data_IF_025312306480
#
_entry.id   IF_025312306480
#
_cell.length_a   1.000
_cell.length_b   1.000
_cell.length_c   1.000
_cell.angle_alpha   90.00
_cell.angle_beta   90.00
_cell.angle_gamma   90.00
#
_symmetry.space_group_name_H-M   'P 1'
#
loop_
_entity.id
_entity.type
_entity.pdbx_description
1 polymer ?
#
# COMPACT_ATOMS: atom_id res chain seq x y z
N UNK A 1 -78.79 66.74 31.77
CA UNK A 1 -78.12 66.18 33.00
C UNK A 1 -76.77 65.46 32.40
N UNK A 2 -76.10 66.17 32.96
CA UNK A 2 -74.18 66.40 32.26
C UNK A 2 -73.46 65.32 32.71
N UNK A 3 -73.07 64.53 33.07
CA UNK A 3 -71.91 63.56 33.61
C UNK A 3 -70.71 63.43 32.71
N UNK A 4 -69.91 63.65 32.94
CA UNK A 4 -68.37 63.59 32.89
C UNK A 4 -67.97 62.11 32.56
N UNK A 5 -67.08 62.00 31.43
CA UNK A 5 -66.08 60.86 31.67
C UNK A 5 -65.50 60.95 32.52
N UNK A 6 -64.91 59.18 32.53
CA UNK A 6 -63.71 58.42 33.48
C UNK A 6 -63.24 57.81 33.04
N UNK A 7 -62.10 57.82 32.84
CA UNK A 7 -61.46 56.95 31.78
C UNK A 7 -60.63 56.23 33.21
N UNK A 8 -60.80 54.74 32.82
CA UNK A 8 -59.90 53.52 33.43
C UNK A 8 -59.18 53.09 32.44
N UNK A 9 -57.66 53.35 32.49
CA UNK A 9 -57.08 52.26 31.72
C UNK A 9 -57.06 51.06 32.38
N UNK A 10 -56.74 50.21 31.22
CA UNK A 10 -56.16 48.75 30.82
C UNK A 10 -54.94 48.70 30.35
N UNK A 11 -54.06 48.39 30.95
CA UNK A 11 -52.41 47.95 30.33
C UNK A 11 -52.95 46.64 29.55
N UNK A 12 -52.57 46.87 28.36
CA UNK A 12 -52.38 45.82 27.69
C UNK A 12 -50.85 45.39 27.13
N UNK A 13 -50.17 44.68 28.05
CA UNK A 13 -49.05 44.36 27.20
C UNK A 13 -48.82 43.45 26.19
N UNK A 14 -48.32 43.40 25.69
CA UNK A 14 -48.11 42.96 24.14
C UNK A 14 -46.57 42.39 24.19
N UNK A 15 -46.58 41.06 24.28
CA UNK A 15 -45.27 40.57 24.36
C UNK A 15 -45.21 39.77 22.30
N UNK A 16 -44.28 40.43 21.61
CA UNK A 16 -44.23 39.83 20.37
C UNK A 16 -43.16 39.36 20.45
N UNK A 17 -43.45 37.84 20.96
CA UNK A 17 -42.12 36.56 20.66
C UNK A 17 -41.47 36.62 19.22
N UNK A 18 -40.20 36.66 19.24
CA UNK A 18 -39.31 36.58 17.99
C UNK A 18 -39.35 35.03 18.30
N UNK A 19 -40.11 34.09 17.57
CA UNK A 19 -39.70 32.94 17.16
C UNK A 19 -38.14 33.13 16.77
N UNK A 20 -37.13 32.68 16.91
CA UNK A 20 -35.81 32.44 16.38
C UNK A 20 -36.32 30.91 15.25
N UNK A 21 -36.03 31.58 14.34
CA UNK A 21 -35.74 30.74 13.61
C UNK A 21 -34.88 29.63 13.41
N UNK A 22 -34.71 28.09 14.01
CA UNK A 22 -33.59 27.60 14.24
C UNK A 22 -33.50 26.94 12.81
N UNK A 23 -32.15 27.72 12.23
CA UNK A 23 -31.25 27.69 11.27
C UNK A 23 -30.39 26.28 11.76
N UNK A 24 -31.19 24.74 11.39
CA UNK A 24 -30.70 23.48 11.48
C UNK A 24 -29.45 23.90 10.18
N UNK A 25 -28.11 24.10 10.49
CA UNK A 25 -27.19 23.44 9.79
C UNK A 25 -27.07 22.09 9.78
N UNK A 26 -27.20 21.90 8.61
CA UNK A 26 -27.11 20.44 7.90
C UNK A 26 -25.65 19.95 8.28
N UNK A 27 -25.17 19.23 9.37
CA UNK A 27 -23.82 18.53 9.66
C UNK A 27 -23.06 18.37 8.03
N UNK A 28 -22.00 18.87 7.43
CA UNK A 28 -21.48 18.58 5.91
C UNK A 28 -20.89 17.31 6.12
N UNK A 29 -21.35 16.36 4.98
CA UNK A 29 -21.21 15.37 4.95
C UNK A 29 -19.59 14.54 4.73
N UNK A 30 -19.66 13.40 5.00
CA UNK A 30 -18.29 12.91 5.53
C UNK A 30 -17.13 13.27 4.64
N UNK A 31 -17.68 13.64 3.46
CA UNK A 31 -16.57 13.83 2.54
C UNK A 31 -16.13 15.81 2.57
N UNK A 32 -17.18 16.54 2.57
CA UNK A 32 -16.62 17.67 2.92
C UNK A 32 -15.74 18.13 4.26
N UNK A 33 -16.27 16.96 5.81
CA UNK A 33 -15.18 17.18 6.65
C UNK A 33 -13.47 16.75 6.84
N UNK A 34 -13.55 15.80 5.48
CA UNK A 34 -12.37 14.96 5.11
C UNK A 34 -11.80 16.50 4.54
N UNK A 35 -12.20 16.99 2.95
CA UNK A 35 -12.15 18.12 2.38
C UNK A 35 -11.10 19.04 3.10
N UNK A 36 -12.20 19.28 3.88
CA UNK A 36 -11.76 20.84 4.88
C UNK A 36 -10.28 20.46 5.83
N UNK A 37 -9.83 19.19 6.37
CA UNK A 37 -8.35 18.50 6.81
C UNK A 37 -7.63 18.45 6.20
N UNK A 38 -7.88 18.31 4.98
CA UNK A 38 -6.74 18.55 3.82
C UNK A 38 -6.41 19.44 3.25
N UNK A 39 -4.69 20.25 3.27
CA UNK A 39 -4.58 21.15 2.61
C UNK A 39 -2.88 20.33 2.14
N UNK A 40 -2.29 21.63 0.88
CA UNK A 40 -1.06 20.94 0.70
C UNK A 40 0.01 21.68 1.17
N UNK A 41 1.14 21.12 1.95
CA UNK A 41 2.05 21.32 2.71
C UNK A 41 3.58 21.63 1.97
N UNK A 42 3.64 23.46 1.32
CA UNK A 42 4.41 24.06 0.87
C UNK A 42 5.76 24.48 1.49
N UNK A 43 6.64 24.07 1.13
CA UNK A 43 7.93 24.47 2.06
C UNK A 43 8.36 25.96 1.75
N UNK A 44 9.20 26.24 2.64
CA UNK A 44 9.54 28.02 2.84
C UNK A 44 9.74 28.53 1.62
N UNK A 45 8.92 29.41 1.83
CA UNK A 45 9.42 30.32 0.38
C UNK A 45 7.71 30.01 -0.92
N UNK A 46 7.66 29.10 -0.67
CA UNK A 46 6.40 28.41 -1.42
C UNK A 46 4.57 28.70 -1.38
N UNK A 47 4.29 28.89 -2.16
CA UNK A 47 2.59 28.84 -2.03
C UNK A 47 1.81 28.58 -3.27
N UNK A 48 0.42 28.40 -2.77
CA UNK A 48 -0.27 28.19 -4.28
C UNK A 48 0.00 28.77 -5.84
N UNK A 49 0.21 29.77 -5.60
CA UNK A 49 0.46 30.51 -6.80
C UNK A 49 2.32 30.90 -7.34
N UNK A 50 2.89 30.60 -6.57
CA UNK A 50 4.38 30.42 -6.53
C UNK A 50 5.39 29.20 -5.91
N UNK A 51 5.10 27.70 -6.79
CA UNK A 51 5.71 26.89 -6.20
C UNK A 51 7.21 26.42 -6.87
N UNK A 52 8.09 26.23 -5.99
CA UNK A 52 9.55 25.71 -6.47
C UNK A 52 9.80 24.90 -5.57
N UNK A 53 9.32 23.82 -5.00
CA UNK A 53 10.09 23.09 -4.36
C UNK A 53 9.15 21.76 -4.05
N UNK A 54 9.53 20.85 -3.37
CA UNK A 54 8.21 19.20 -3.35
C UNK A 54 7.18 20.01 -2.51
N UNK A 55 5.96 19.37 -2.99
CA UNK A 55 4.71 19.61 -2.33
C UNK A 55 4.56 18.30 -1.69
N UNK A 56 4.33 18.45 0.11
CA UNK A 56 4.02 17.65 0.93
C UNK A 56 2.21 17.30 0.77
N UNK A 57 1.72 16.40 0.79
CA UNK A 57 0.86 15.32 0.28
C UNK A 57 0.19 15.13 1.25
N UNK A 58 -1.16 14.97 1.95
CA UNK A 58 -1.67 14.43 3.52
C UNK A 58 -2.09 13.34 2.41
N UNK A 59 -1.92 11.54 3.14
CA UNK A 59 -2.37 10.58 2.11
C UNK A 59 -3.03 10.23 3.55
N UNK A 60 -3.30 10.21 4.76
CA UNK A 60 -3.77 9.65 5.60
C UNK A 60 -3.84 11.01 6.91
N UNK A 61 -5.82 10.26 7.30
CA UNK A 61 -5.62 11.34 8.50
C UNK A 61 -6.69 10.20 9.88
N UNK A 62 -5.96 10.43 10.74
CA UNK A 62 -6.28 9.43 11.77
C UNK A 62 -7.82 9.78 12.33
N UNK A 63 -8.20 10.95 12.56
CA UNK A 63 -9.53 11.21 12.56
C UNK A 63 -10.87 10.68 11.40
N UNK A 64 -10.13 9.99 10.79
CA UNK A 64 -11.07 9.16 9.33
C UNK A 64 -10.42 8.00 9.14
N UNK A 65 -10.05 7.06 9.33
CA UNK A 65 -9.23 5.85 9.58
C UNK A 65 -9.93 4.93 8.22
N UNK A 66 -11.12 4.90 7.71
CA UNK A 66 -11.67 4.47 6.49
C UNK A 66 -11.87 5.48 5.71
N UNK A 67 -11.15 6.46 5.41
CA UNK A 67 -10.97 6.99 3.93
C UNK A 67 -9.42 6.53 3.21
N UNK A 68 -10.05 6.48 2.26
CA UNK A 68 -8.29 6.06 1.45
C UNK A 68 -8.42 7.27 0.69
N UNK A 69 -6.95 7.87 0.59
CA UNK A 69 -6.81 9.62 0.30
C UNK A 69 -5.47 8.94 -0.84
N UNK A 70 -5.93 9.46 -2.23
CA UNK A 70 -5.03 9.16 -3.45
C UNK A 70 -5.18 10.31 -4.04
N UNK A 71 -3.37 10.38 -4.60
CA UNK A 71 -2.99 11.90 -5.21
C UNK A 71 -3.53 11.42 -6.74
N UNK A 72 -3.80 12.58 -7.86
CA UNK A 72 -3.39 12.24 -9.11
C UNK A 72 -2.67 13.81 -9.80
N UNK A 73 -1.97 13.42 -10.29
CA UNK A 73 -1.33 14.96 -11.20
C UNK A 73 -2.10 15.63 -12.69
N UNK A 74 -2.12 16.41 -12.61
CA UNK A 74 -2.61 16.66 -14.58
C UNK A 74 -1.40 16.48 -15.36
N UNK A 75 -0.48 16.51 -14.96
CA UNK A 75 1.21 17.25 -15.18
C UNK A 75 1.86 16.29 -14.16
N UNK A 76 1.91 14.83 -14.32
CA UNK A 76 2.71 13.86 -13.77
C UNK A 76 4.22 14.04 -14.01
N UNK A 77 5.01 14.72 -14.46
CA UNK A 77 6.11 14.94 -15.25
C UNK A 77 6.87 16.61 -14.37
N UNK A 78 5.87 17.05 -14.31
CA UNK A 78 5.97 18.65 -13.27
C UNK A 78 5.69 18.37 -12.02
N UNK A 79 4.44 17.70 -11.62
CA UNK A 79 4.13 17.54 -10.25
C UNK A 79 4.06 16.11 -10.35
N UNK A 80 5.37 14.93 -9.09
CA UNK A 80 4.47 13.65 -9.61
C UNK A 80 2.73 13.66 -8.43
N UNK A 81 2.51 12.59 -8.07
CA UNK A 81 1.36 11.81 -7.34
C UNK A 81 1.85 11.69 -6.39
N UNK A 82 3.45 12.05 -5.84
CA UNK A 82 3.84 11.95 -4.55
C UNK A 82 4.33 13.21 -4.21
N UNK A 83 4.15 14.43 -4.81
CA UNK A 83 4.28 16.03 -4.56
C UNK A 83 5.84 16.28 -5.32
N UNK A 84 6.62 15.26 -5.78
CA UNK A 84 7.64 15.95 -6.51
C UNK A 84 7.49 16.83 -7.61
N UNK A 85 8.37 18.03 -7.77
CA UNK A 85 8.35 19.12 -8.44
C UNK A 85 9.23 18.73 -9.33
N UNK A 86 9.50 18.96 -10.63
CA UNK A 86 10.10 19.11 -11.72
C UNK A 86 10.17 20.04 -12.38
N UNK A 87 10.56 21.63 -12.30
CA UNK A 87 10.10 22.90 -12.80
C UNK A 87 10.96 23.05 -14.17
N UNK A 88 9.66 23.27 -15.01
CA UNK A 88 10.04 23.58 -15.93
C UNK A 88 10.56 24.73 -17.15
N UNK A 89 10.90 25.16 -18.51
CA UNK A 89 11.39 26.41 -18.47
C UNK A 89 10.54 27.39 -18.17
N UNK A 90 9.21 26.92 -18.87
CA UNK A 90 7.94 27.99 -18.65
C UNK A 90 7.50 27.36 -17.55
N UNK A 91 6.62 28.88 -16.54
CA UNK A 91 5.58 28.55 -15.21
C UNK A 91 4.30 28.32 -16.12
N UNK A 92 3.55 27.14 -15.41
CA UNK A 92 2.62 26.47 -15.11
C UNK A 92 1.50 26.47 -14.32
N UNK A 93 0.06 26.01 -14.57
CA UNK A 93 -0.68 25.57 -13.66
C UNK A 93 -0.65 23.60 -13.76
N UNK A 94 -0.31 23.25 -12.72
CA UNK A 94 -0.67 21.80 -12.35
C UNK A 94 -1.93 21.95 -11.16
N UNK A 95 -3.29 20.72 -11.65
CA UNK A 95 -4.11 20.72 -10.61
C UNK A 95 -3.61 19.12 -10.03
N UNK A 96 -3.76 18.92 -8.86
CA UNK A 96 -3.51 17.93 -8.00
C UNK A 96 -4.96 17.84 -8.05
N UNK A 97 -4.91 16.34 -8.06
CA UNK A 97 -6.93 15.74 -7.87
C UNK A 97 -6.58 14.80 -6.39
N UNK A 98 -7.09 14.98 -5.48
CA UNK A 98 -7.44 14.56 -3.86
C UNK A 98 -8.02 13.31 -4.61
N UNK A 99 -8.21 11.89 -4.71
CA UNK A 99 -9.80 11.31 -4.34
C UNK A 99 -9.77 11.07 -2.90
N UNK A 100 -10.76 11.20 -2.54
CA UNK A 100 -11.17 10.40 -1.22
C UNK A 100 -12.52 9.21 -1.25
N UNK A 101 -11.82 7.97 -1.08
CA UNK A 101 -12.56 6.60 -1.15
C UNK A 101 -12.75 6.33 0.54
N UNK A 102 -14.30 5.87 0.41
CA UNK A 102 -14.71 5.35 1.86
C UNK A 102 -15.68 4.15 1.09
N UNK A 103 -15.29 3.00 1.44
CA UNK A 103 -16.22 2.27 0.74
C UNK A 103 -15.88 1.98 -1.08
N UNK A 104 -17.14 1.91 -1.61
CA UNK A 104 -17.47 1.84 -2.47
C UNK A 104 -17.56 3.12 -3.21
N UNK A 105 -18.12 4.15 -2.82
CA UNK A 105 -17.76 5.38 -2.85
C UNK A 105 -16.88 6.04 -2.97
N UNK A 106 -16.91 7.70 -3.90
CA UNK A 106 -15.15 8.33 -3.87
C UNK A 106 -16.22 9.82 -4.25
N UNK A 107 -15.29 10.38 -3.80
CA UNK A 107 -15.21 12.13 -4.21
C UNK A 107 -14.30 12.83 -4.16
N UNK A 108 -13.94 13.53 -5.26
CA UNK A 108 -12.88 14.08 -5.21
C UNK A 108 -12.66 15.76 -4.94
N UNK A 109 -11.51 15.99 -4.94
CA UNK A 109 -11.32 17.61 -4.99
C UNK A 109 -9.54 18.44 -5.62
N UNK A 110 -10.35 19.17 -6.31
CA UNK A 110 -8.78 19.75 -7.12
C UNK A 110 -8.11 21.02 -6.28
N UNK A 111 -6.50 20.59 -6.48
CA UNK A 111 -6.02 21.65 -5.75
C UNK A 111 -5.31 22.21 -6.86
N UNK A 112 -5.65 23.11 -7.39
CA UNK A 112 -4.46 23.91 -8.46
C UNK A 112 -3.40 24.52 -8.08
N UNK A 113 -2.11 24.26 -8.48
CA UNK A 113 -0.95 24.77 -7.82
C UNK A 113 0.06 25.50 -9.25
N UNK A 114 0.71 26.73 -8.72
CA UNK A 114 1.22 27.36 -10.03
C UNK A 114 2.80 27.10 -9.76
N UNK A 115 3.31 26.25 -10.74
CA UNK A 115 4.68 25.85 -10.44
C UNK A 115 5.70 26.83 -11.46
N UNK A 116 6.66 27.55 -10.65
CA UNK A 116 7.13 28.53 -11.40
C UNK A 116 8.67 27.96 -12.28
N UNK A 117 8.29 28.34 -13.60
CA UNK A 117 9.25 28.43 -14.81
C UNK A 117 10.78 28.57 -14.13
N UNK A 118 11.57 28.31 -14.60
CA UNK A 118 13.19 28.51 -14.49
C UNK A 118 13.27 30.11 -15.03
N UNK A 119 13.98 30.67 -14.28
CA UNK A 119 14.38 32.15 -14.53
C UNK A 119 16.14 31.86 -15.80
N UNK A 120 16.12 33.13 -15.99
CA UNK A 120 16.83 33.16 -17.21
C UNK A 120 18.61 33.43 -16.61
N UNK A 121 18.60 33.38 -15.34
CA UNK A 121 20.23 33.62 -14.94
C UNK A 121 20.78 32.40 -14.05
N UNK A 122 19.83 31.51 -13.61
CA UNK A 122 19.96 29.71 -13.25
C UNK A 122 20.43 28.95 -14.51
N UNK A 123 20.75 29.46 -15.87
CA UNK A 123 21.28 28.02 -16.78
C UNK A 123 22.11 27.33 -16.27
N UNK A 124 21.64 26.43 -15.38
CA UNK A 124 22.26 25.12 -15.45
C UNK A 124 22.01 24.88 -17.00
N UNK A 125 22.80 24.26 -17.70
CA UNK A 125 23.23 23.52 -19.08
C UNK A 125 22.01 22.30 -18.83
N UNK A 126 20.74 22.15 -19.75
CA UNK A 126 19.91 21.03 -19.79
C UNK A 126 19.87 20.19 -20.83
N UNK A 127 20.19 18.95 -20.77
CA UNK A 127 20.32 17.51 -21.47
C UNK A 127 19.11 16.97 -21.53
N UNK A 128 18.96 17.03 -22.87
CA UNK A 128 17.67 15.80 -23.25
C UNK A 128 18.10 14.30 -22.95
N UNK A 129 17.37 14.08 -22.21
CA UNK A 129 17.35 12.23 -21.64
C UNK A 129 16.07 11.50 -22.52
N UNK A 130 16.25 11.21 -23.03
CA UNK A 130 15.39 9.70 -24.16
C UNK A 130 15.23 8.82 -23.54
N UNK A 131 13.77 7.98 -22.95
CA UNK A 131 13.69 7.02 -22.82
C UNK A 131 13.03 6.33 -23.69
N UNK A 132 13.87 4.69 -24.60
CA UNK A 132 13.34 4.38 -25.49
C UNK A 132 12.98 3.16 -24.77
N UNK A 133 11.61 2.67 -24.87
CA UNK A 133 11.03 1.76 -24.55
C UNK A 133 10.79 0.39 -25.06
N UNK A 134 11.59 0.28 -26.29
CA UNK A 134 11.86 -0.92 -27.08
C UNK A 134 10.89 -1.92 -27.37
N UNK A 135 9.70 -1.55 -27.19
CA UNK A 135 8.29 -2.25 -26.96
C UNK A 135 7.65 -1.88 -28.42
N UNK A 136 7.94 -0.58 -28.98
CA UNK A 136 7.02 -0.55 -30.21
C UNK A 136 6.37 1.15 -29.62
N UNK A 137 6.07 1.52 -28.30
CA UNK A 137 5.82 2.47 -27.91
C UNK A 137 6.59 4.20 -28.51
N UNK A 138 6.11 5.20 -28.25
CA UNK A 138 7.40 6.54 -28.37
C UNK A 138 7.68 6.51 -27.88
N UNK A 139 8.97 7.19 -27.90
CA UNK A 139 10.05 7.47 -27.03
C UNK A 139 9.19 8.24 -25.79
N UNK A 140 9.97 8.47 -24.61
CA UNK A 140 9.09 9.79 -23.75
C UNK A 140 11.27 10.56 -23.67
N UNK A 141 10.54 11.98 -23.66
CA UNK A 141 11.87 12.99 -23.81
C UNK A 141 11.48 13.61 -22.57
N UNK A 142 12.51 13.80 -21.53
CA UNK A 142 12.73 14.49 -20.29
C UNK A 142 13.95 15.53 -20.69
N UNK A 143 13.64 16.78 -19.99
CA UNK A 143 14.86 17.48 -19.94
C UNK A 143 15.43 17.30 -18.52
N UNK A 144 16.70 17.19 -17.95
CA UNK A 144 17.34 17.03 -17.17
C UNK A 144 18.96 18.04 -16.58
N UNK A 145 18.48 19.35 -15.90
CA UNK A 145 19.54 19.43 -15.17
C UNK A 145 21.34 19.74 -15.09
N UNK A 146 21.83 19.12 -15.85
CA UNK A 146 23.47 19.33 -16.39
C UNK A 146 23.90 18.51 -14.45
N UNK A 147 24.80 17.85 -14.36
CA UNK A 147 24.90 17.34 -13.36
C UNK A 147 23.88 16.75 -12.37
N UNK A 148 22.53 16.79 -12.56
CA UNK A 148 21.94 15.76 -12.47
C UNK A 148 21.20 14.90 -13.08
N UNK A 149 20.67 13.85 -11.86
CA UNK A 149 19.72 12.28 -11.90
C UNK A 149 18.51 12.50 -13.16
N UNK A 150 18.91 11.29 -13.54
CA UNK A 150 17.22 11.20 -14.17
C UNK A 150 16.30 10.75 -13.52
N UNK A 151 15.33 10.41 -13.33
CA UNK A 151 14.54 9.56 -12.95
C UNK A 151 13.76 8.53 -13.98
N UNK A 152 13.97 7.51 -13.17
CA UNK A 152 13.50 6.23 -14.30
C UNK A 152 12.18 6.53 -14.66
N UNK A 153 11.30 6.23 -15.57
CA UNK A 153 10.27 6.12 -15.65
C UNK A 153 9.72 4.33 -15.51
N UNK A 154 8.29 4.02 -15.25
CA UNK A 154 7.44 2.87 -14.56
C UNK A 154 8.19 1.74 -15.84
N UNK A 155 8.68 0.78 -14.95
CA UNK A 155 9.20 -0.58 -16.15
C UNK A 155 8.08 -0.73 -17.16
N UNK A 156 8.58 -0.70 -18.40
CA UNK A 156 7.87 -0.84 -19.67
C UNK A 156 7.82 -2.10 -19.85
N UNK A 157 6.26 -2.54 -20.17
CA UNK A 157 5.51 -3.96 -20.62
C UNK A 157 6.01 -4.19 -22.21
N UNK A 158 6.51 -5.46 -22.60
CA UNK A 158 6.35 -5.85 -23.93
C UNK A 158 6.22 -7.43 -23.98
N UNK A 159 5.02 -7.58 -24.68
CA UNK A 159 4.81 -8.95 -24.67
C UNK A 159 5.44 -9.79 -25.07
N UNK A 160 5.65 -11.25 -24.66
CA UNK A 160 6.15 -12.01 -24.77
C UNK A 160 7.77 -11.81 -24.45
N UNK A 161 8.21 -10.88 -23.44
CA UNK A 161 9.18 -10.40 -22.82
C UNK A 161 9.77 -10.45 -21.40
N UNK A 162 10.53 -10.39 -20.51
CA UNK A 162 10.81 -10.26 -19.53
C UNK A 162 11.61 -8.68 -19.93
N UNK A 163 11.86 -7.52 -19.26
CA UNK A 163 11.97 -6.60 -18.97
C UNK A 163 13.06 -6.89 -17.94
N UNK A 164 14.84 -6.13 -18.10
CA UNK A 164 15.92 -6.78 -17.70
C UNK A 164 16.54 -5.29 -17.20
N UNK A 165 16.29 -4.50 -17.37
CA UNK A 165 17.11 -3.27 -17.16
C UNK A 165 17.13 -2.00 -18.35
N UNK A 166 17.48 -0.79 -17.63
CA UNK A 166 17.57 -0.11 -18.57
C UNK A 166 19.19 -0.30 -19.21
N UNK A 167 19.82 0.24 -20.36
CA UNK A 167 20.97 0.49 -20.99
C UNK A 167 21.47 1.63 -21.64
N UNK A 168 22.77 2.30 -22.05
CA UNK A 168 23.28 3.09 -22.53
C UNK A 168 23.94 2.71 -23.03
N UNK A 169 23.95 2.89 -24.75
CA UNK A 169 24.89 2.19 -25.35
C UNK A 169 25.49 0.53 -25.43
N UNK A 170 24.39 -0.20 -25.10
CA UNK A 170 24.17 -1.64 -24.30
C UNK A 170 24.81 -2.11 -23.09
N UNK A 171 25.39 -1.13 -22.20
CA UNK A 171 25.55 -0.99 -20.61
C UNK A 171 24.53 -0.70 -20.03
N UNK A 172 24.73 -1.59 -19.25
CA UNK A 172 23.43 -1.16 -17.97
C UNK A 172 23.74 0.59 -17.30
N UNK A 173 22.93 0.61 -17.07
CA UNK A 173 22.56 2.93 -16.74
C UNK A 173 22.12 2.41 -15.43
N UNK A 174 22.85 2.90 -14.47
CA UNK A 174 22.94 3.42 -13.49
C UNK A 174 22.11 4.77 -13.66
N UNK A 175 21.00 4.85 -12.59
CA UNK A 175 19.92 6.21 -12.36
C UNK A 175 20.43 7.40 -11.44
N UNK A 176 21.69 6.80 -10.33
CA UNK A 176 22.47 7.69 -9.68
C UNK A 176 23.72 8.03 -11.12
N UNK A 177 23.79 7.85 -11.62
CA UNK A 177 24.57 8.43 -12.81
C UNK A 177 24.07 10.39 -12.89
N UNK A 178 25.02 11.23 -12.44
CA UNK A 178 24.33 12.53 -13.25
C UNK A 178 24.98 12.43 -15.19
N UNK A 179 23.46 13.33 -15.29
CA UNK A 179 23.31 13.95 -17.10
C UNK A 179 24.51 14.60 -17.70
N UNK A 180 25.71 14.24 -18.44
CA UNK A 180 26.49 15.36 -18.38
C UNK A 180 26.48 15.78 -19.96
N UNK A 181 25.26 15.27 -20.74
CA UNK A 181 25.07 15.12 -21.95
C UNK A 181 23.85 14.25 -22.69
N UNK A 182 23.27 14.69 -23.73
CA UNK A 182 22.11 13.97 -23.97
C UNK A 182 22.32 13.13 -24.47
N UNK A 183 21.45 11.73 -23.85
CA UNK A 183 21.87 10.57 -24.12
C UNK A 183 20.23 9.67 -23.96
N UNK A 184 20.11 8.97 -24.45
CA UNK A 184 18.99 7.97 -24.97
C UNK A 184 19.08 6.59 -23.81
N UNK A 185 18.34 6.38 -23.17
CA UNK A 185 18.57 5.21 -22.13
C UNK A 185 17.18 4.04 -22.66
N UNK A 186 18.18 2.86 -23.05
CA UNK A 186 17.00 1.96 -23.76
C UNK A 186 16.62 0.94 -23.25
N UNK A 187 15.19 0.58 -22.81
CA UNK A 187 15.08 -0.78 -22.41
C UNK A 187 15.30 -2.10 -22.78
N UNK A 188 16.42 -2.94 -22.53
CA UNK A 188 16.52 -4.09 -22.60
C UNK A 188 15.46 -5.18 -22.35
N UNK A 189 15.47 -6.31 -22.74
CA UNK A 189 14.30 -7.11 -22.52
C UNK A 189 15.26 -8.95 -22.70
N UNK A 190 14.67 -9.78 -22.15
CA UNK A 190 14.79 -11.47 -22.78
C UNK A 190 13.82 -11.56 -23.15
N UNK A 191 13.25 -12.54 -24.21
CA UNK A 191 12.20 -13.36 -24.67
C UNK A 191 11.89 -14.15 -23.68
N UNK A 192 10.06 -14.31 -23.22
CA UNK A 192 9.56 -14.97 -22.14
C UNK A 192 9.54 -16.92 -23.32
N UNK A 193 10.16 -17.37 -23.45
CA UNK A 193 10.19 -18.73 -23.90
C UNK A 193 9.45 -19.15 -23.39
N UNK A 194 8.40 -19.85 -23.70
CA UNK A 194 7.28 -20.71 -23.13
C UNK A 194 8.19 -21.82 -22.19
N UNK A 195 8.89 -22.16 -22.26
CA UNK A 195 10.22 -23.00 -20.95
C UNK A 195 10.44 -22.35 -19.89
N UNK A 196 10.37 -20.72 -20.00
CA UNK A 196 10.57 -19.78 -18.86
C UNK A 196 9.74 -19.58 -17.77
N UNK A 197 8.49 -20.29 -17.37
CA UNK A 197 7.39 -20.59 -16.83
C UNK A 197 7.68 -21.75 -16.20
N UNK A 198 8.64 -22.70 -16.33
CA UNK A 198 8.65 -23.95 -15.54
C UNK A 198 8.08 -24.01 -14.09
N UNK A 199 6.63 -24.98 -14.00
CA UNK A 199 6.15 -25.29 -12.89
C UNK A 199 7.17 -26.00 -11.87
N UNK A 200 7.96 -25.34 -11.22
CA UNK A 200 8.60 -26.06 -10.39
C UNK A 200 8.14 -26.65 -9.04
N UNK A 201 6.97 -26.55 -8.71
CA UNK A 201 6.03 -27.18 -7.61
C UNK A 201 4.55 -26.30 -7.71
N UNK A 202 4.00 -27.61 -7.29
CA UNK A 202 2.36 -27.49 -7.51
C UNK A 202 2.23 -28.48 -6.31
N UNK A 203 0.50 -28.11 -5.75
CA UNK A 203 -0.16 -28.94 -4.77
C UNK A 203 -1.71 -28.68 -5.11
N UNK A 204 -1.98 -29.46 -6.02
CA UNK A 204 -3.67 -29.55 -6.29
C UNK A 204 -3.93 -30.09 -5.33
N UNK A 205 -3.78 -30.57 -3.82
CA UNK A 205 -4.28 -31.19 -2.81
C UNK A 205 -5.42 -32.68 -3.39
N UNK A 206 -4.91 -33.45 -3.65
CA UNK A 206 -4.95 -34.29 -4.55
C UNK A 206 -4.87 -35.56 -3.49
N UNK A 207 -6.05 -36.60 -3.29
CA UNK A 207 -6.28 -37.23 -2.18
C UNK A 207 -7.08 -37.02 -0.88
N UNK A 208 -6.10 -38.19 0.22
CA UNK A 208 -6.99 -37.77 1.74
C UNK A 208 -5.78 -37.40 2.78
N UNK A 209 -5.08 -37.17 2.32
CA UNK A 209 -3.67 -36.37 3.85
C UNK A 209 -2.78 -35.20 2.78
N UNK A 210 -2.36 -34.52 3.75
CA UNK A 210 -1.37 -33.89 3.18
C UNK A 210 0.04 -34.46 2.97
N UNK A 211 0.65 -33.90 1.61
CA UNK A 211 1.99 -34.35 1.05
C UNK A 211 2.78 -33.71 2.02
N UNK A 212 3.13 -34.44 3.21
CA UNK A 212 4.26 -34.78 4.18
C UNK A 212 5.65 -34.32 3.52
N UNK A 213 6.03 -34.23 2.34
CA UNK A 213 7.07 -34.22 1.32
C UNK A 213 7.43 -32.90 0.89
N UNK A 214 5.85 -32.20 0.90
CA UNK A 214 5.95 -30.96 0.51
C UNK A 214 5.51 -30.24 1.88
N UNK A 215 4.87 -29.82 2.66
CA UNK A 215 4.84 -29.51 3.75
C UNK A 215 4.37 -29.87 5.28
N UNK A 216 5.11 -29.55 5.85
CA UNK A 216 4.73 -29.60 7.12
C UNK A 216 4.08 -29.04 7.86
N UNK A 217 3.37 -29.40 9.33
CA UNK A 217 2.61 -28.90 10.15
C UNK A 217 3.10 -28.06 11.27
N UNK A 218 2.94 -26.88 11.22
CA UNK A 218 3.33 -26.04 12.06
C UNK A 218 2.81 -25.89 13.53
N UNK A 219 2.84 -26.42 14.73
CA UNK A 219 2.01 -26.49 15.98
C UNK A 219 2.35 -26.08 16.80
N UNK A 220 1.62 -25.39 17.50
CA UNK A 220 1.73 -24.60 19.12
C UNK A 220 1.42 -23.17 19.10
N UNK A 221 1.74 -22.79 19.95
CA UNK A 221 1.48 -21.07 19.87
C UNK A 221 2.16 -19.85 19.63
N UNK A 222 3.81 -20.81 18.78
CA UNK A 222 4.93 -19.71 18.82
C UNK A 222 5.69 -19.67 20.09
N UNK A 223 5.45 -20.27 20.89
CA UNK A 223 6.26 -20.10 22.67
C UNK A 223 7.50 -21.20 22.05
N UNK A 224 6.40 -22.23 21.59
CA UNK A 224 7.92 -23.77 21.23
C UNK A 224 9.04 -23.19 20.31
N UNK A 225 8.75 -21.62 19.66
CA UNK A 225 9.67 -20.94 18.86
C UNK A 225 10.22 -19.68 19.31
N UNK A 226 10.31 -19.63 20.36
CA UNK A 226 10.46 -18.27 21.27
C UNK A 226 9.68 -16.84 21.01
N UNK A 227 8.44 -17.44 20.35
CA UNK A 227 7.93 -16.16 19.89
C UNK A 227 6.10 -16.09 20.63
N UNK A 228 6.32 -15.85 21.64
CA UNK A 228 4.45 -15.84 22.42
C UNK A 228 3.50 -15.55 21.16
N UNK A 229 2.37 -16.14 21.37
CA UNK A 229 1.51 -15.64 20.69
C UNK A 229 1.71 -15.22 19.25
N UNK A 230 2.23 -16.38 18.59
CA UNK A 230 3.08 -15.64 17.28
C UNK A 230 3.99 -14.22 16.90
N UNK A 231 4.16 -13.62 17.63
CA UNK A 231 4.26 -12.11 17.88
C UNK A 231 3.19 -10.92 17.69
N UNK A 232 1.86 -11.55 17.36
CA UNK A 232 0.56 -11.06 16.93
C UNK A 232 -0.59 -10.85 18.09
N UNK A 233 -0.06 -11.74 19.44
CA UNK A 233 -1.39 -11.90 20.34
C UNK A 233 -2.37 -12.68 19.82
N UNK A 234 -1.90 -13.58 19.25
CA UNK A 234 -3.10 -14.65 18.41
C UNK A 234 -3.24 -15.60 19.30
N UNK A 235 -4.70 -15.72 19.16
CA UNK A 235 -5.70 -16.84 20.24
C UNK A 235 -5.67 -18.35 20.01
N UNK A 236 -5.14 -18.50 19.13
CA UNK A 236 -5.09 -20.30 18.41
C UNK A 236 -4.28 -20.66 18.72
N UNK A 237 -4.39 -21.81 19.08
CA UNK A 237 -3.44 -23.18 18.72
C UNK A 237 -3.27 -23.69 17.83
N UNK A 238 -2.06 -23.80 16.89
CA UNK A 238 -1.92 -23.78 15.76
C UNK A 238 -1.83 -25.90 15.95
N UNK A 239 -2.67 -26.79 15.11
CA UNK A 239 -2.66 -27.82 15.60
C UNK A 239 -2.37 -28.91 14.17
N UNK A 240 -2.21 -29.97 13.51
CA UNK A 240 -2.56 -30.53 12.52
C UNK A 240 -4.37 -31.02 12.55
N UNK A 241 -4.53 -31.73 13.64
CA UNK A 241 -5.87 -32.04 14.02
C UNK A 241 -7.19 -30.83 13.38
N UNK A 242 -6.49 -29.91 12.61
CA UNK A 242 -7.37 -28.66 11.43
C UNK A 242 -6.93 -28.89 11.06
N UNK A 243 -6.24 -29.57 10.01
CA UNK A 243 -6.17 -29.87 8.62
C UNK A 243 -6.34 -31.33 7.88
N UNK A 244 -7.11 -30.62 6.83
CA UNK A 244 -8.05 -31.58 6.12
C UNK A 244 -7.64 -31.91 4.85
N UNK A 245 -6.98 -32.96 4.12
CA UNK A 245 -6.88 -32.86 2.61
C UNK A 245 -8.12 -33.99 2.35
N UNK A 246 -9.51 -32.96 1.41
CA UNK A 246 -10.27 -33.70 0.89
C UNK A 246 -10.96 -32.63 -0.47
N UNK A 247 -11.32 -33.77 -1.12
CA UNK A 247 -12.20 -33.21 -2.63
C UNK A 247 -11.47 -32.55 -3.38
N UNK A 248 -9.96 -32.58 -3.55
CA UNK A 248 -8.91 -31.69 -4.28
C UNK A 248 -8.72 -30.18 -3.39
N UNK A 249 -8.94 -29.79 -2.09
CA UNK A 249 -9.19 -29.04 -1.43
C UNK A 249 -8.31 -29.03 -0.16
N UNK A 250 -7.29 -28.17 -0.06
CA UNK A 250 -6.60 -28.32 1.62
C UNK A 250 -7.49 -27.72 2.23
N UNK A 251 -8.60 -27.94 3.33
CA UNK A 251 -9.27 -27.14 4.20
C UNK A 251 -9.06 -27.09 5.52
N UNK A 252 -8.88 -25.81 6.00
CA UNK A 252 -7.74 -25.44 7.62
C UNK A 252 -9.25 -24.83 8.21
N UNK A 253 -9.44 -25.70 9.07
CA UNK A 253 -10.59 -25.60 10.15
C UNK A 253 -9.98 -24.68 11.24
N UNK A 254 -10.94 -23.61 11.66
CA UNK A 254 -10.31 -22.63 13.06
C UNK A 254 -11.88 -23.41 13.64
N UNK A 255 -11.76 -23.03 14.64
CA UNK A 255 -12.52 -23.87 16.05
C UNK A 255 -12.57 -23.26 17.19
N UNK A 256 -13.51 -22.86 17.79
CA UNK A 256 -13.40 -22.81 19.40
C UNK A 256 -13.35 -23.99 19.94
N UNK A 257 -12.31 -24.02 20.99
CA UNK A 257 -12.30 -25.58 21.38
C UNK A 257 -12.48 -25.51 23.26
N UNK A 258 -12.88 -26.40 23.81
CA UNK A 258 -13.04 -26.85 24.99
C UNK A 258 -11.76 -28.07 25.47
N UNK A 259 -10.50 -27.79 24.95
CA UNK A 259 -9.26 -29.01 24.82
C UNK A 259 -7.90 -27.95 25.09
N UNK A 260 -7.25 -28.27 24.03
CA UNK A 260 -5.86 -28.11 24.02
C UNK A 260 -5.68 -26.75 24.25
N UNK A 261 -6.69 -25.63 23.60
CA UNK A 261 -6.49 -24.29 23.99
C UNK A 261 -7.78 -23.89 25.33
N UNK A 262 -7.45 -24.64 26.46
CA UNK A 262 -8.26 -23.99 27.67
C UNK A 262 -7.61 -23.21 28.42
N UNK A 263 -8.22 -22.40 29.21
CA UNK A 263 -7.66 -21.44 29.77
C UNK A 263 -6.83 -19.62 29.58
N UNK A 264 -7.45 -18.93 29.87
CA UNK A 264 -6.42 -17.79 29.24
C UNK A 264 -6.59 -17.10 27.92
N UNK A 265 -5.38 -16.98 27.50
CA UNK A 265 -5.56 -16.30 26.22
C UNK A 265 -5.87 -17.24 24.74
N UNK A 266 -5.65 -18.48 24.98
CA UNK A 266 -6.23 -19.17 23.74
C UNK A 266 -7.21 -20.11 23.72
N UNK A 267 -8.17 -19.41 22.76
CA UNK A 267 -9.27 -20.23 22.90
C UNK A 267 -9.74 -20.67 22.11
N UNK A 268 -8.59 -20.74 20.38
CA UNK A 268 -9.34 -21.78 19.63
C UNK A 268 -7.88 -22.52 19.04
N UNK A 269 -8.45 -23.52 18.06
CA UNK A 269 -7.59 -24.17 17.48
C UNK A 269 -7.47 -23.77 16.23
N UNK A 270 -6.44 -24.05 15.35
CA UNK A 270 -6.66 -23.75 13.76
C UNK A 270 -5.31 -24.56 13.19
N UNK A 271 -5.49 -24.54 11.74
CA UNK A 271 -4.34 -25.37 10.87
C UNK A 271 -3.29 -24.33 10.44
N UNK A 272 -2.06 -24.49 10.76
CA UNK A 272 -0.55 -23.55 9.96
C UNK A 272 0.07 -24.96 9.05
N UNK A 273 0.52 -24.82 7.59
CA UNK A 273 1.64 -25.24 7.55
C UNK A 273 2.60 -24.51 6.46
N UNK A 274 3.97 -25.50 6.37
CA UNK A 274 4.74 -24.32 5.93
C UNK A 274 5.60 -25.34 4.59
N UNK A 275 5.98 -24.90 3.39
CA UNK A 275 6.41 -25.87 2.66
C UNK A 275 8.06 -25.85 2.81
N UNK A 276 8.87 -24.95 4.16
CA UNK A 276 10.08 -24.75 4.49
C UNK A 276 9.91 -24.82 5.62
N UNK A 277 10.63 -25.07 6.40
CA UNK A 277 11.40 -24.47 7.72
C UNK A 277 12.53 -24.73 8.46
N UNK A 278 13.24 -23.53 9.23
CA UNK A 278 14.58 -23.90 9.48
C UNK A 278 14.78 -24.93 10.88
N UNK A 279 13.82 -25.73 11.37
CA UNK A 279 13.93 -27.02 12.18
C UNK A 279 14.35 -28.44 11.92
N UNK A 280 15.11 -28.76 12.25
CA UNK A 280 15.85 -30.15 11.61
C UNK A 280 15.16 -30.88 10.42
N UNK A 281 14.29 -31.24 11.01
CA UNK A 281 13.48 -32.13 9.38
C UNK A 281 13.48 -31.61 8.32
N UNK A 282 13.27 -30.17 7.52
CA UNK A 282 13.40 -29.72 6.09
C UNK A 282 14.88 -29.49 5.80
N UNK A 283 16.24 -29.18 7.11
CA UNK A 283 17.29 -29.18 7.41
C UNK A 283 18.62 -30.35 6.69
N UNK A 284 17.75 -31.39 7.24
CA UNK A 284 18.37 -32.89 6.89
C UNK A 284 17.96 -33.52 5.85
N UNK A 285 17.09 -33.44 5.33
CA UNK A 285 16.31 -34.20 4.22
C UNK A 285 15.87 -33.07 2.67
N UNK A 286 16.66 -33.46 2.02
CA UNK A 286 15.65 -33.07 0.35
C UNK A 286 14.45 -32.29 0.50
N UNK A 287 13.53 -32.65 1.42
CA UNK A 287 11.81 -32.42 1.67
C UNK A 287 11.80 -30.71 1.57
N UNK A 288 10.01 -30.47 1.24
CA UNK A 288 9.78 -29.17 1.31
C UNK A 288 10.03 -28.48 -0.17
N UNK A 289 9.89 -27.39 -0.09
CA UNK A 289 9.91 -26.35 -1.23
C UNK A 289 10.59 -24.59 -0.60
N UNK A 290 11.29 -24.13 -1.06
CA UNK A 290 12.03 -22.99 -1.49
C UNK A 290 12.50 -22.58 -2.69
N UNK A 291 12.21 -21.40 -3.14
CA UNK A 291 12.90 -20.70 -4.38
C UNK A 291 12.67 -19.18 -4.46
N UNK A 292 13.74 -19.02 -4.98
CA UNK A 292 14.46 -17.69 -4.74
C UNK A 292 13.85 -17.06 -6.18
N UNK A 293 13.22 -16.03 -6.17
CA UNK A 293 11.80 -15.30 -7.35
C UNK A 293 11.01 -16.56 -7.63
N UNK A 294 9.91 -15.84 -8.58
CA UNK A 294 9.20 -16.60 -9.17
C UNK A 294 7.54 -16.15 -9.12
N UNK A 295 6.83 -16.67 -9.58
CA UNK A 295 5.24 -16.50 -9.53
C UNK A 295 4.60 -17.82 -8.58
N UNK A 296 3.73 -16.88 -7.59
CA UNK A 296 3.12 -17.88 -6.97
C UNK A 296 1.96 -17.59 -6.77
N UNK A 297 0.80 -18.76 -6.54
CA UNK A 297 -0.71 -18.35 -7.17
C UNK A 297 -1.21 -19.36 -6.32
N UNK A 298 -1.97 -19.10 -5.12
CA UNK A 298 -3.38 -20.06 -4.51
C UNK A 298 -4.77 -19.14 -4.92
N UNK A 299 -4.91 -20.37 -4.94
CA UNK A 299 -7.01 -20.27 -5.28
C UNK A 299 -7.31 -20.63 -4.21
N UNK A 300 -7.69 -19.31 -2.99
CA UNK A 300 -8.39 -19.55 -1.87
C UNK A 300 -9.79 -18.78 -1.01
N UNK A 301 -10.26 -19.93 -0.68
CA UNK A 301 -12.07 -19.31 -0.23
C UNK A 301 -11.47 -19.35 1.33
N UNK A 302 -11.72 -18.21 1.88
CA UNK A 302 -11.83 -17.47 3.22
C UNK A 302 -12.71 -17.78 3.97
N UNK A 303 -12.91 -17.91 5.68
CA UNK A 303 -14.06 -17.58 6.29
C UNK A 303 -14.58 -16.01 6.65
N UNK A 304 -15.67 -16.36 6.88
CA UNK A 304 -16.40 -14.73 7.55
C UNK A 304 -16.51 -15.16 9.01
N UNK A 305 -16.18 -14.02 9.41
CA UNK A 305 -16.59 -13.24 10.43
C UNK A 305 -15.22 -12.57 11.72
N UNK A 306 -15.20 -12.23 12.87
CA UNK A 306 -14.85 -11.52 13.69
C UNK A 306 -13.69 -12.14 14.15
N UNK A 307 -12.48 -11.80 14.14
CA UNK A 307 -11.15 -12.53 14.50
C UNK A 307 -10.37 -13.54 13.61
N UNK A 308 -11.08 -13.73 12.77
CA UNK A 308 -10.92 -14.61 11.59
C UNK A 308 -9.73 -13.94 10.28
N UNK A 309 -8.58 -14.62 10.55
CA UNK A 309 -7.20 -13.54 9.52
C UNK A 309 -6.47 -14.70 8.60
N UNK A 310 -7.63 -15.24 7.91
CA UNK A 310 -6.55 -16.17 6.87
C UNK A 310 -5.53 -15.34 5.95
N UNK A 311 -3.96 -16.20 6.28
CA UNK A 311 -2.95 -15.39 4.80
C UNK A 311 -2.34 -16.55 4.27
N UNK A 312 -1.69 -16.31 3.26
CA UNK A 312 -0.70 -16.80 2.31
C UNK A 312 0.33 -15.79 2.11
N UNK A 313 1.37 -16.52 2.41
CA UNK A 313 2.56 -15.56 2.71
C UNK A 313 3.89 -15.84 2.68
N UNK A 314 4.98 -15.56 2.38
CA UNK A 314 6.33 -16.34 2.28
C UNK A 314 7.44 -15.58 3.19
N UNK A 315 7.51 -16.54 3.65
CA UNK A 315 9.00 -16.72 4.52
C UNK A 315 10.36 -16.73 4.18
N UNK A 316 11.51 -16.10 4.45
CA UNK A 316 12.60 -16.34 4.50
C UNK A 316 13.40 -18.14 5.00
N UNK A 317 13.61 -19.00 3.68
CA UNK A 317 14.04 -20.31 3.97
C UNK A 317 15.49 -19.76 4.69
N UNK A 318 16.43 -18.93 4.65
CA UNK A 318 17.66 -18.54 5.32
C UNK A 318 17.43 -17.33 6.01
N UNK A 319 18.11 -17.47 7.62
CA UNK A 319 18.64 -16.44 7.99
C UNK A 319 19.96 -15.27 7.89
N UNK A 320 19.60 -14.81 6.26
CA UNK A 320 20.99 -14.56 5.42
C UNK A 320 21.40 -13.33 6.39
N UNK A 321 20.98 -12.44 7.05
CA UNK A 321 21.05 -11.17 7.33
C UNK A 321 21.32 -11.16 9.03
N UNK A 322 21.25 -11.99 9.71
CA UNK A 322 21.59 -12.23 11.07
C UNK A 322 19.65 -11.54 11.62
N UNK A 323 19.55 -11.70 13.05
CA UNK A 323 18.81 -11.08 13.90
C UNK A 323 17.28 -11.40 13.90
N UNK A 324 16.98 -12.61 12.61
CA UNK A 324 15.49 -12.74 12.53
C UNK A 324 14.71 -12.05 11.82
N UNK A 325 13.34 -12.30 12.21
CA UNK A 325 12.61 -11.31 11.19
C UNK A 325 12.83 -9.46 11.78
N UNK A 326 12.64 -8.78 11.37
CA UNK A 326 12.03 -8.46 9.89
C UNK A 326 13.02 -8.35 9.15
N UNK A 327 14.46 -8.57 9.40
CA UNK A 327 15.65 -8.43 8.58
C UNK A 327 15.98 -9.30 7.33
N UNK A 328 15.40 -10.40 7.33
CA UNK A 328 15.57 -11.62 6.70
C UNK A 328 14.32 -11.55 5.47
N UNK A 329 13.43 -10.38 5.71
CA UNK A 329 11.69 -10.35 4.64
C UNK A 329 11.07 -11.08 4.92
N UNK A 330 9.72 -10.47 4.63
CA UNK A 330 8.54 -11.19 4.59
C UNK A 330 7.69 -10.70 3.26
N UNK A 331 6.96 -11.62 3.01
CA UNK A 331 5.99 -10.90 1.45
C UNK A 331 4.31 -11.93 1.86
N UNK A 332 3.45 -11.11 2.61
CA UNK A 332 2.25 -10.80 2.26
C UNK A 332 1.67 -10.80 1.35
N UNK A 333 1.18 -12.33 0.27
CA UNK A 333 1.01 -11.92 -0.88
C UNK A 333 -0.82 -11.35 -0.80
N UNK A 334 -1.63 -12.64 0.33
CA UNK A 334 -2.76 -12.02 0.68
C UNK A 334 -2.82 -12.39 2.04
N UNK A 335 -3.26 -11.13 3.09
CA UNK A 335 -3.99 -11.03 4.13
C UNK A 335 -5.52 -10.68 3.97
N UNK A 336 -6.12 -11.65 5.18
CA UNK A 336 -7.90 -11.62 5.24
C UNK A 336 -8.29 -11.11 6.01
N UNK A 337 -9.23 -10.26 6.12
CA UNK A 337 -9.89 -10.14 7.95
C UNK A 337 -10.98 -10.48 7.28
N UNK A 338 -11.55 -11.59 8.24
CA UNK A 338 -12.86 -12.45 8.00
C UNK A 338 -14.39 -11.18 8.17
N UNK A 339 -13.93 -10.14 9.28
CA UNK A 339 -15.42 -9.17 9.52
C UNK A 339 -15.28 -8.46 8.04
N UNK A 340 -14.42 -8.06 7.31
CA UNK A 340 -14.55 -7.55 6.19
C UNK A 340 -13.96 -8.04 4.77
N UNK A 341 -14.91 -9.29 4.10
CA UNK A 341 -15.28 -9.88 3.42
C UNK A 341 -14.53 -9.57 1.90
N UNK A 342 -14.41 -8.04 1.48
CA UNK A 342 -14.37 -7.13 0.33
C UNK A 342 -12.94 -6.77 0.42
N UNK A 343 -12.18 -6.57 1.32
CA UNK A 343 -11.15 -6.18 1.68
C UNK A 343 -9.51 -6.97 1.78
N UNK A 344 -8.56 -6.51 0.47
CA UNK A 344 -7.47 -7.66 1.12
C UNK A 344 -6.75 -6.76 1.70
N UNK A 345 -5.57 -7.56 1.96
CA UNK A 345 -4.17 -6.79 2.34
C UNK A 345 -2.78 -7.73 1.59
N UNK A 346 -2.17 -6.80 1.40
CA UNK A 346 -0.69 -7.43 0.78
C UNK A 346 0.86 -6.24 1.19
N UNK A 347 1.43 -6.68 2.28
CA UNK A 347 2.26 -6.20 2.35
C UNK A 347 3.95 -7.02 2.00
N UNK A 348 5.39 -5.79 2.68
CA UNK A 348 6.44 -6.68 2.56
C UNK A 348 7.01 -5.75 3.80
N UNK A 349 7.01 -6.97 4.63
CA UNK A 349 8.27 -6.32 5.85
C UNK A 349 9.88 -6.88 5.57
N UNK A 350 10.40 -5.80 6.40
CA UNK A 350 12.07 -5.74 6.05
C UNK A 350 12.41 -4.52 7.39
N UNK A 351 13.74 -4.77 7.50
CA UNK A 351 14.25 -3.80 8.26
C UNK A 351 15.46 -3.29 7.41
N UNK A 352 15.95 -1.91 7.62
CA UNK A 352 17.09 -1.32 7.27
C UNK A 352 18.53 -2.00 8.07
N UNK A 353 19.16 -2.71 6.93
CA UNK A 353 20.74 -2.49 7.19
C UNK A 353 21.54 -1.18 7.35
N UNK A 354 21.01 -0.67 8.64
CA UNK A 354 22.41 0.58 9.14
C UNK A 354 22.23 0.88 10.80
N UNK A 355 23.25 1.51 11.10
CA UNK A 355 23.09 2.08 12.24
C UNK A 355 21.99 2.96 13.04
N UNK A 356 21.15 2.66 14.44
CA UNK A 356 20.23 2.98 14.53
C UNK A 356 19.93 4.48 14.19
N UNK A 357 19.02 4.56 13.75
CA UNK A 357 18.43 6.11 14.16
C UNK A 357 16.76 5.52 14.02
N UNK A 358 16.18 5.76 15.20
CA UNK A 358 14.93 5.87 15.96
C UNK A 358 14.60 7.58 15.57
N UNK A 359 13.21 7.13 15.00
CA UNK A 359 12.67 8.58 15.02
C UNK A 359 11.27 8.66 14.28
N UNK A 360 10.11 8.56 15.57
CA UNK A 360 9.02 8.57 15.42
C UNK A 360 7.91 7.88 14.59
#
# INVERSE_FOLDING_TARGET
MYKKIISIMFVFTLIIGISACDFIEEEPDIYTKIFNQVELLYQLDDKRGAVYHDIGLIRFLDAFPNAQLTWSSSHPHVVTDEGLVFRQKQSMWVVLTLKVTIEDNFKTKEYPVYIIGLENDDVKDTFEVTFDFSNGTEPVVIEVVANKTATPPADPYKEGYRFLHWAVDGAIYNFNTPITGNITITATYELLNENSRRLTFYDEFEGDFLDTSKWEYHEGTGSEYGIWAWGNEERQYYTRDNIEVSDGLLKIHAKQETGRATGGHFKYTSGKIVSYETNQRFRDNEDGFRQTYGRFEARIKAPLGDGFWPAFWLMPAQNTYGNGWPYNGEIDIVELRGRKPFEISSAVHFSNVGPHFGGY
#
